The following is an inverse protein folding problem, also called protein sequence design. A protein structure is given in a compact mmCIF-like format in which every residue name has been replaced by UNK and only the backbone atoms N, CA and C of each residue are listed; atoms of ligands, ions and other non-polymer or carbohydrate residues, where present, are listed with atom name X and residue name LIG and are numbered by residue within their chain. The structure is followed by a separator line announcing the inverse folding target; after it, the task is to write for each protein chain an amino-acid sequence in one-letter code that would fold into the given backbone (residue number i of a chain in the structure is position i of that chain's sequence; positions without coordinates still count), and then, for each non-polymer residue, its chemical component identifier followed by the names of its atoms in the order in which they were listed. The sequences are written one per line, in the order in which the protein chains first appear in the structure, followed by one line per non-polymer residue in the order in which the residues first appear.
data_IF_979225692607
#
_entry.id   IF_979225692607
#
_cell.length_a   1.000
_cell.length_b   1.000
_cell.length_c   1.000
_cell.angle_alpha   90.00
_cell.angle_beta   90.00
_cell.angle_gamma   90.00
#
_symmetry.space_group_name_H-M   'P 1'
#
loop_
_entity.id
_entity.type
_entity.pdbx_description
1 polymer ?
#
# COMPACT_ATOMS: atom_id res chain seq x y z
N UNK A 1 -25.17 -7.42 0.80
CA UNK A 1 -24.00 -6.94 -0.47
C UNK A 1 -23.09 -7.68 -0.30
N UNK A 2 -22.13 -7.84 -1.20
CA UNK A 2 -21.04 -8.63 -1.76
C UNK A 2 -19.73 -7.70 -1.21
N UNK A 3 -20.05 -6.70 -0.57
CA UNK A 3 -19.31 -6.29 -0.27
C UNK A 3 -18.05 -6.30 0.47
N UNK A 4 -18.71 -7.08 1.33
CA UNK A 4 -17.58 -8.35 2.37
C UNK A 4 -16.58 -9.38 1.34
N UNK A 5 -17.01 -9.83 0.08
CA UNK A 5 -17.09 -10.35 -0.61
C UNK A 5 -15.93 -10.40 -1.61
N UNK A 6 -15.46 -8.94 -2.15
CA UNK A 6 -14.89 -8.11 -3.14
C UNK A 6 -13.44 -8.20 -2.89
N UNK A 7 -13.51 -6.96 -1.16
CA UNK A 7 -12.32 -6.59 -1.08
C UNK A 7 -11.79 -7.31 -0.20
N UNK A 8 -10.65 -7.85 0.06
CA UNK A 8 -10.25 -8.84 1.19
C UNK A 8 -10.28 -7.89 2.41
N UNK A 9 -11.11 -8.75 3.75
CA UNK A 9 -11.16 -7.69 4.87
C UNK A 9 -10.35 -6.87 5.87
N UNK A 10 -8.65 -7.29 5.56
CA UNK A 10 -8.12 -6.09 5.84
C UNK A 10 -8.02 -5.21 5.21
N UNK A 11 -8.52 -4.75 3.49
CA UNK A 11 -8.28 -4.03 2.81
C UNK A 11 -9.23 -2.95 3.23
N UNK A 12 -10.58 -3.72 3.43
CA UNK A 12 -11.53 -3.46 3.87
C UNK A 12 -11.89 -2.33 5.14
N UNK A 13 -11.16 -3.13 6.19
CA UNK A 13 -10.87 -2.56 7.42
C UNK A 13 -9.77 -1.30 7.27
N UNK A 14 -8.95 -0.96 6.72
CA UNK A 14 -7.55 0.04 7.10
C UNK A 14 -8.72 1.16 5.46
N UNK A 15 -9.60 0.71 4.92
CA UNK A 15 -10.07 1.98 3.96
C UNK A 15 -11.07 2.46 4.72
N UNK A 16 -11.91 1.78 5.77
CA UNK A 16 -12.80 2.18 6.47
C UNK A 16 -12.56 2.63 7.33
N UNK A 17 -11.87 2.54 8.09
CA UNK A 17 -10.98 3.40 9.21
C UNK A 17 -10.48 5.17 8.90
N UNK A 18 -9.36 4.84 7.61
CA UNK A 18 -9.10 5.95 6.62
C UNK A 18 -10.52 7.05 6.16
N UNK A 19 -11.45 6.19 5.89
CA UNK A 19 -12.20 7.35 4.99
C UNK A 19 -13.14 7.81 6.63
N UNK A 20 -13.21 7.16 7.83
CA UNK A 20 -14.13 7.37 8.68
C UNK A 20 -13.36 8.59 9.46
N UNK A 21 -11.81 8.58 9.63
CA UNK A 21 -11.83 10.22 9.79
C UNK A 21 -11.89 11.04 8.30
N UNK A 22 -12.17 10.81 7.39
CA UNK A 22 -12.47 11.58 6.41
C UNK A 22 -13.74 12.10 6.37
N UNK A 23 -14.87 11.25 6.77
CA UNK A 23 -16.06 11.72 7.06
C UNK A 23 -16.26 12.36 8.53
N UNK A 24 -16.83 13.79 8.15
CA UNK A 24 -17.26 14.75 9.32
C UNK A 24 -18.37 13.73 10.30
N UNK A 25 -18.81 14.37 11.31
CA UNK A 25 -19.73 13.74 11.95
C UNK A 25 -20.91 14.11 11.45
N UNK A 26 -22.22 13.16 11.89
CA UNK A 26 -23.58 12.72 10.60
C UNK A 26 -24.11 14.36 10.00
N UNK A 27 -24.17 15.31 10.78
CA UNK A 27 -24.36 16.72 10.91
C UNK A 27 -23.65 18.13 9.88
N UNK A 28 -22.84 17.53 9.97
CA UNK A 28 -21.51 18.17 9.26
C UNK A 28 -22.02 18.10 7.91
N UNK A 29 -21.47 19.59 7.08
CA UNK A 29 -21.44 19.34 5.77
C UNK A 29 -20.05 19.07 5.12
N UNK A 30 -20.05 17.67 4.37
CA UNK A 30 -19.21 17.85 3.62
C UNK A 30 -18.24 18.59 3.01
N UNK A 31 -16.83 18.93 3.60
CA UNK A 31 -16.53 20.18 2.95
C UNK A 31 -14.87 19.08 1.70
N UNK A 32 -14.68 19.93 0.62
CA UNK A 32 -13.27 19.19 0.02
C UNK A 32 -12.40 18.78 0.77
N UNK A 33 -12.10 18.90 1.73
CA UNK A 33 -10.54 18.50 2.74
C UNK A 33 -11.47 16.90 2.93
N UNK A 34 -12.45 16.69 3.22
CA UNK A 34 -13.06 14.82 3.32
C UNK A 34 -12.78 14.35 2.10
N UNK A 35 -13.28 14.83 0.61
CA UNK A 35 -12.78 14.20 -0.46
C UNK A 35 -11.05 14.26 -0.48
N UNK A 36 -10.44 15.13 -0.15
CA UNK A 36 -8.97 15.12 -0.21
C UNK A 36 -8.78 13.43 0.63
N UNK A 37 -9.23 13.52 1.93
CA UNK A 37 -8.53 12.97 2.31
C UNK A 37 -9.00 11.15 1.81
N UNK A 38 -10.36 10.81 1.55
CA UNK A 38 -10.91 9.82 1.03
C UNK A 38 -9.98 9.25 -0.29
N UNK A 39 -10.15 10.30 -1.23
CA UNK A 39 -8.95 9.89 -2.23
C UNK A 39 -7.90 9.69 -2.06
N UNK A 40 -7.06 10.23 -1.24
CA UNK A 40 -5.89 9.85 -0.01
C UNK A 40 -5.86 8.44 0.06
N UNK A 41 -6.80 8.15 0.78
CA UNK A 41 -7.09 6.96 1.69
C UNK A 41 -7.22 5.55 0.18
N UNK A 42 -7.66 6.35 -0.69
CA UNK A 42 -7.92 5.60 -2.13
C UNK A 42 -6.73 4.97 -2.66
N UNK A 43 -5.58 6.28 -2.54
CA UNK A 43 -4.45 6.07 -3.45
C UNK A 43 -3.57 5.22 -2.46
N UNK A 44 -3.50 5.67 -1.43
CA UNK A 44 -2.39 4.62 -0.38
C UNK A 44 -2.95 2.78 -0.22
N UNK A 45 -4.26 2.70 -0.39
CA UNK A 45 -4.27 1.20 -0.27
C UNK A 45 -4.21 1.00 -2.32
N UNK A 46 -4.14 1.80 -3.34
CA UNK A 46 -4.01 1.42 -4.60
C UNK A 46 -2.63 1.14 -4.42
N UNK A 47 -1.49 1.85 -3.87
CA UNK A 47 -0.14 1.74 -3.67
C UNK A 47 0.37 0.20 -3.18
N UNK A 48 -0.41 0.12 -2.38
CA UNK A 48 0.00 -0.77 -0.79
C UNK A 48 -0.33 -2.48 -2.07
N UNK A 49 -1.52 -2.42 -2.86
CA UNK A 49 -2.06 -3.29 -3.90
C UNK A 49 -1.37 -3.79 -5.27
N UNK A 50 -0.80 -2.43 -5.98
CA UNK A 50 -0.69 -2.34 -7.22
C UNK A 50 0.80 -1.72 -7.42
N UNK A 51 1.48 -1.13 -6.37
CA UNK A 51 2.47 -0.17 -6.43
C UNK A 51 3.83 -1.24 -6.73
N UNK A 52 3.50 -2.41 -6.62
CA UNK A 52 5.20 -3.54 -7.03
C UNK A 52 4.53 -3.94 -8.71
N UNK A 53 3.81 -3.45 -9.55
CA UNK A 53 3.33 -3.75 -10.60
C UNK A 53 4.42 -3.35 -11.51
N UNK A 54 5.64 -2.49 -11.35
CA UNK A 54 7.16 -2.17 -12.43
C UNK A 54 7.74 -3.66 -12.01
N UNK A 55 7.92 -4.70 -11.07
CA UNK A 55 8.40 -5.32 -10.63
C UNK A 55 8.27 -6.09 -11.42
N UNK A 56 7.06 -6.76 -11.86
CA UNK A 56 6.80 -7.78 -12.65
C UNK A 56 6.75 -7.21 -14.39
N UNK A 57 7.15 -6.16 -14.64
CA UNK A 57 7.17 -5.45 -16.33
C UNK A 57 8.70 -6.07 -16.71
N UNK A 58 8.19 -7.19 -17.68
CA UNK A 58 10.27 -8.04 -18.24
C UNK A 58 10.26 -6.98 -19.74
N UNK A 59 11.13 -7.16 -20.17
CA UNK A 59 11.56 -6.47 -21.53
C UNK A 59 12.41 -7.44 -22.37
N UNK A 60 11.46 -7.89 -23.26
CA UNK A 60 12.07 -9.49 -24.36
C UNK A 60 12.98 -8.96 -25.04
N UNK A 61 14.18 -9.71 -24.83
CA UNK A 61 15.88 -9.57 -25.29
C UNK A 61 15.63 -9.90 -26.73
N UNK A 62 14.73 -10.21 -27.23
CA UNK A 62 14.13 -10.74 -28.64
C UNK A 62 13.97 -9.63 -29.74
N UNK A 63 12.66 -8.96 -28.78
CA UNK A 63 12.14 -8.40 -29.26
C UNK A 63 11.94 -6.46 -28.67
N UNK A 64 12.27 -6.20 -27.84
CA UNK A 64 12.65 -5.27 -27.09
C UNK A 64 11.60 -4.76 -26.67
N UNK A 65 10.47 -5.68 -26.56
CA UNK A 65 8.94 -5.36 -25.77
C UNK A 65 8.73 -5.24 -25.09
N UNK A 66 8.04 -4.51 -24.40
CA UNK A 66 7.81 -4.53 -22.43
C UNK A 66 6.74 -5.39 -22.44
N UNK A 67 6.58 -6.32 -21.60
CA UNK A 67 5.74 -7.46 -21.19
C UNK A 67 5.01 -7.24 -19.83
N UNK A 68 3.69 -6.98 -19.22
CA UNK A 68 3.53 -7.12 -17.85
C UNK A 68 3.11 -8.90 -17.72
N UNK A 69 4.08 -9.34 -16.68
CA UNK A 69 3.83 -10.72 -16.23
C UNK A 69 2.56 -10.75 -15.29
N UNK A 70 1.42 -10.86 -15.42
CA UNK A 70 0.33 -10.79 -14.44
C UNK A 70 0.31 -11.97 -13.75
N UNK A 71 0.69 -13.24 -13.98
CA UNK A 71 0.48 -14.16 -13.20
C UNK A 71 1.92 -14.35 -11.82
N UNK A 72 2.62 -13.35 -12.19
CA UNK A 72 4.25 -13.65 -11.23
C UNK A 72 3.68 -11.93 -10.51
N UNK A 73 2.69 -11.35 -10.63
CA UNK A 73 2.03 -10.38 -9.79
C UNK A 73 1.16 -10.96 -9.17
N UNK A 74 0.30 -11.32 -9.39
CA UNK A 74 -0.72 -12.06 -8.41
C UNK A 74 -0.64 -12.84 -7.60
N UNK A 75 0.66 -13.67 -7.54
CA UNK A 75 1.39 -14.71 -7.10
C UNK A 75 2.72 -13.73 -6.10
N UNK A 76 2.64 -12.43 -6.29
CA UNK A 76 3.70 -11.93 -5.52
C UNK A 76 2.97 -11.76 -4.13
N UNK A 77 1.70 -11.83 -3.79
CA UNK A 77 0.91 -11.26 -2.48
C UNK A 77 0.94 -12.91 -1.87
N UNK A 78 1.19 -13.08 -0.55
CA UNK A 78 1.05 -14.87 0.22
C UNK A 78 -0.56 -14.69 0.76
N UNK A 79 -1.20 -13.30 0.75
CA UNK A 79 -2.57 -13.66 1.30
C UNK A 79 -3.35 -14.44 0.36
N UNK A 80 -3.77 -15.20 0.73
CA UNK A 80 -4.80 -16.11 -0.67
C UNK A 80 -6.06 -15.27 -0.56
N UNK A 81 -6.77 -14.26 0.43
CA UNK A 81 -8.05 -13.57 0.08
C UNK A 81 -7.42 -12.47 -1.00
N UNK A 82 -6.20 -11.75 -0.41
CA UNK A 82 -5.72 -10.51 -1.80
C UNK A 82 -4.87 -11.12 -2.72
N UNK A 83 -4.61 -11.93 -2.59
CA UNK A 83 -4.44 -12.82 -4.10
C UNK A 83 -5.34 -13.26 -5.17
N UNK A 84 -6.45 -13.72 -4.55
CA UNK A 84 -7.83 -13.92 -5.32
C UNK A 84 -8.77 -12.56 -5.68
N UNK A 85 -8.52 -11.13 -4.60
CA UNK A 85 -8.81 -9.96 -5.23
C UNK A 85 -7.84 -9.71 -6.44
N UNK A 86 -6.67 -9.63 -6.97
CA UNK A 86 -5.89 -8.90 -7.43
C UNK A 86 -5.83 -10.23 -8.81
N UNK A 87 -6.33 -11.42 -9.06
CA UNK A 87 -6.32 -12.34 -9.91
C UNK A 87 -7.77 -11.54 -10.54
N UNK A 88 -8.91 -11.15 -9.90
CA UNK A 88 -9.99 -10.54 -10.36
C UNK A 88 -9.74 -9.03 -10.85
N UNK A 89 -9.43 -8.46 -9.96
CA UNK A 89 -8.88 -7.08 -10.09
C UNK A 89 -8.07 -6.79 -11.61
N UNK A 90 -6.89 -7.23 -11.85
CA UNK A 90 -6.12 -7.97 -12.60
C UNK A 90 -7.04 -8.25 -14.37
N UNK A 91 -7.90 -8.60 -13.77
CA UNK A 91 -8.71 -8.60 -15.58
C UNK A 91 -9.67 -7.61 -15.67
N UNK A 92 -9.82 -6.41 -14.54
CA UNK A 92 -10.43 -5.88 -14.87
C UNK A 92 -9.90 -4.44 -15.96
N UNK A 93 -10.69 -3.75 -16.54
CA UNK A 93 -10.64 -2.68 -18.26
C UNK A 93 -9.72 -1.64 -17.30
N UNK A 94 -10.05 -1.42 -16.59
CA UNK A 94 -9.06 -0.15 -15.45
C UNK A 94 -7.90 -0.38 -14.97
N UNK A 95 -7.52 -2.01 -15.21
CA UNK A 95 -6.33 -2.27 -14.17
C UNK A 95 -5.61 -2.58 -15.91
N UNK A 96 -5.88 -3.47 -16.53
CA UNK A 96 -5.46 -3.06 -18.06
C UNK A 96 -5.06 -2.00 -19.37
N UNK A 97 -5.83 -1.23 -19.05
CA UNK A 97 -5.35 0.20 -19.33
C UNK A 97 -4.51 0.76 -18.65
N UNK A 98 -4.68 0.86 -17.64
CA UNK A 98 -3.62 1.33 -16.37
C UNK A 98 -2.39 0.67 -16.94
N UNK A 99 -1.73 -0.76 -16.54
CA UNK A 99 -1.01 -1.36 -17.17
C UNK A 99 -0.14 -0.53 -18.69
N UNK A 100 -1.01 -1.22 -19.43
CA UNK A 100 -0.52 -0.58 -21.19
C UNK A 100 -0.11 0.78 -21.22
N UNK A 101 -0.95 1.74 -20.45
CA UNK A 101 0.16 2.92 -20.35
C UNK A 101 1.07 3.29 -19.99
N UNK A 102 1.67 2.26 -18.99
CA UNK A 102 3.10 1.77 -18.83
C UNK A 102 3.84 0.93 -19.35
N UNK A 103 3.28 0.40 -20.07
CA UNK A 103 4.76 -0.47 -21.23
C UNK A 103 5.18 0.45 -21.95
N UNK A 104 4.01 1.23 -22.44
CA UNK A 104 4.49 2.35 -23.78
C UNK A 104 5.59 3.33 -22.86
N UNK A 105 6.81 3.21 -23.60
CA UNK A 105 8.11 4.40 -22.94
C UNK A 105 7.24 6.26 -23.30
N UNK A 106 6.62 5.92 -24.47
CA UNK A 106 6.86 7.85 -24.45
C UNK A 106 5.16 8.01 -23.68
N UNK A 107 4.53 7.85 -22.92
CA UNK A 107 4.44 7.82 -21.81
C UNK A 107 4.99 7.57 -20.70
N UNK A 108 6.09 9.01 -20.31
CA UNK A 108 6.70 8.73 -19.14
C UNK A 108 5.88 8.83 -17.73
N UNK A 109 5.80 8.27 -16.63
CA UNK A 109 4.94 7.81 -16.05
C UNK A 109 5.93 8.60 -14.56
N UNK A 110 5.39 9.74 -14.53
CA UNK A 110 5.77 10.76 -13.11
C UNK A 110 4.18 11.33 -12.70
N UNK A 111 3.66 10.38 -12.99
CA UNK A 111 2.01 10.60 -12.53
C UNK A 111 1.78 10.70 -10.62
N UNK A 112 0.68 11.11 -10.04
CA UNK A 112 0.45 11.26 -8.69
C UNK A 112 0.84 9.76 -8.39
N UNK A 113 0.39 8.77 -8.74
CA UNK A 113 0.62 7.18 -8.72
C UNK A 113 2.13 6.87 -8.34
N UNK A 114 2.78 7.21 -9.44
CA UNK A 114 3.94 6.53 -9.13
C UNK A 114 4.89 7.50 -7.87
N UNK A 115 5.11 8.71 -7.61
CA UNK A 115 5.19 9.81 -6.57
C UNK A 115 4.60 9.13 -5.25
N UNK A 116 3.26 8.34 -5.36
CA UNK A 116 2.73 7.95 -3.79
C UNK A 116 3.58 6.57 -3.69
N UNK A 117 4.03 5.70 -4.95
CA UNK A 117 4.49 4.61 -4.23
C UNK A 117 5.99 4.85 -3.94
N UNK A 118 6.66 5.96 -4.30
CA UNK A 118 8.27 6.09 -3.87
C UNK A 118 7.61 6.45 -2.51
N UNK A 119 7.12 7.22 -2.08
CA UNK A 119 6.76 8.00 -0.95
C UNK A 119 6.27 6.36 0.17
N UNK A 120 5.58 5.44 -0.13
CA UNK A 120 5.13 4.37 0.63
C UNK A 120 6.85 3.45 0.58
N UNK A 121 7.57 3.36 -0.31
CA UNK A 121 8.69 2.31 -0.62
C UNK A 121 9.64 3.33 0.56
N UNK A 122 9.50 4.56 0.62
CA UNK A 122 10.55 5.24 1.49
C UNK A 122 10.01 5.11 2.97
N UNK A 123 8.72 5.04 3.07
CA UNK A 123 8.17 5.12 4.77
C UNK A 123 8.61 3.38 4.97
N UNK A 124 8.62 2.72 3.88
CA UNK A 124 8.93 1.37 4.37
C UNK A 124 10.28 1.24 5.01
N UNK A 125 10.85 1.76 4.29
CA UNK A 125 12.73 1.72 4.32
C UNK A 125 13.05 3.23 4.90
N UNK A 126 12.26 3.84 5.55
CA UNK A 126 12.98 5.01 7.03
C UNK A 126 13.09 4.01 8.05
N UNK A 127 14.56 4.14 8.19
CA UNK A 127 14.75 3.48 9.69
C UNK A 127 13.80 4.14 10.43
N UNK A 128 12.98 3.38 11.01
CA UNK A 128 12.47 3.80 12.36
C UNK A 128 13.32 4.92 12.95
N UNK A 129 13.29 6.13 12.80
CA UNK A 129 13.56 7.18 12.99
C UNK A 129 14.89 6.79 14.24
N UNK A 130 16.10 7.24 14.18
CA UNK A 130 17.18 7.06 15.35
C UNK A 130 16.84 7.44 16.63
N UNK A 131 15.74 8.31 16.96
CA UNK A 131 15.11 8.61 17.86
C UNK A 131 14.25 7.63 18.34
N UNK A 132 13.19 6.96 17.33
CA UNK A 132 12.63 6.08 17.72
C UNK A 132 12.93 4.60 18.64
N UNK A 133 14.59 4.25 17.94
CA UNK A 133 15.33 3.41 17.62
C UNK A 133 16.08 3.52 19.38
N UNK A 134 16.18 4.95 19.86
CA UNK A 134 16.83 5.00 21.19
C UNK A 134 16.15 5.34 21.81
N UNK A 135 14.55 5.56 21.69
CA UNK A 135 13.99 5.72 22.62
C UNK A 135 13.52 4.13 23.49
N UNK A 136 13.37 3.22 22.19
CA UNK A 136 13.07 1.20 22.73
C UNK A 136 14.33 1.08 23.56
N UNK A 137 15.35 1.52 22.80
CA UNK A 137 16.75 1.25 23.67
C UNK A 137 16.78 1.62 25.35
N UNK A 138 16.50 2.44 25.47
CA UNK A 138 15.84 3.12 26.66
C UNK A 138 15.16 2.43 27.67
N UNK A 139 13.90 2.48 26.98
CA UNK A 139 12.92 1.83 27.84
C UNK A 139 13.36 0.07 27.78
N UNK A 140 13.83 -0.43 27.29
CA UNK A 140 13.84 -2.17 27.47
C UNK A 140 15.42 -2.02 28.32
N UNK A 141 16.37 -1.06 28.04
CA UNK A 141 17.35 -1.13 29.32
C UNK A 141 16.78 -0.90 30.53
N UNK A 142 15.84 0.25 30.73
CA UNK A 142 15.37 0.76 31.84
C UNK A 142 14.34 -0.09 32.87
N UNK A 143 13.98 -1.19 31.78
CA UNK A 143 13.06 -2.41 32.43
C UNK A 143 14.31 -3.63 33.13
N UNK A 144 15.06 -3.86 31.80
CA UNK A 144 16.25 -4.64 32.21
C UNK A 144 16.62 -4.56 33.64
N UNK A 145 17.26 -3.12 34.07
CA UNK A 145 17.83 -2.68 35.10
C UNK A 145 16.76 -2.74 36.40
N UNK A 146 15.47 -2.44 36.48
CA UNK A 146 14.24 -2.66 37.29
C UNK A 146 14.40 -4.28 37.85
N UNK A 147 14.26 -5.33 36.78
CA UNK A 147 14.29 -6.24 36.66
C UNK A 147 15.57 -7.14 37.80
N UNK A 148 16.51 -6.85 37.45
CA UNK A 148 17.90 -7.64 38.13
C UNK A 148 18.05 -6.80 39.24
N UNK A 149 17.61 -5.36 39.52
CA UNK A 149 17.07 -5.03 41.03
C UNK A 149 15.99 -5.90 41.76
N UNK A 150 14.78 -5.99 41.49
CA UNK A 150 14.07 -7.20 42.27
C UNK A 150 14.57 -8.59 42.35
N UNK A 151 15.41 -9.06 41.36
CA UNK A 151 15.96 -10.34 41.57
C UNK A 151 17.13 -10.67 42.75
N UNK A 152 17.92 -9.33 43.02
CA UNK A 152 18.92 -9.21 43.54
C UNK A 152 18.30 -9.00 45.32
N UNK A 153 17.33 -9.05 45.02
CA UNK A 153 16.74 -8.45 46.73
C UNK A 153 16.52 -9.80 47.60
#
# INVERSE_FOLDING_TARGET
GDESTVLPPRLCRGLREALHCAVPDKNAPLSPAHNLVASEALIALFVQLVGHYRDHIITSSTTGQREFQRDSFVKSITSNTSQSFLDWFSETTMFTAFIESRLDRSLEPWGLFEQRCVEHLAQQHAPLSRSYRANINKTVKSFGDRFKEWTNS
#
